data_IF_617522663142
#
_entry.id   IF_617522663142
#
_cell.length_a   1.000
_cell.length_b   1.000
_cell.length_c   1.000
_cell.angle_alpha   90.00
_cell.angle_beta   90.00
_cell.angle_gamma   90.00
#
_symmetry.space_group_name_H-M   'P 1'
#
loop_
_entity.id
_entity.type
_entity.pdbx_description
1 polymer ?
#
# COMPACT_ATOMS: atom_id res chain seq x y z
N UNK A 1 -60.29 -8.31 -35.46
CA UNK A 1 -58.89 -7.35 -35.65
C UNK A 1 -57.92 -7.15 -34.73
N UNK A 2 -58.01 -7.63 -33.53
CA UNK A 2 -57.42 -6.90 -32.29
C UNK A 2 -56.43 -8.64 -31.64
N UNK A 3 -56.75 -9.21 -32.30
CA UNK A 3 -55.46 -10.47 -31.77
C UNK A 3 -54.16 -10.58 -32.71
N UNK A 4 -54.76 -10.00 -34.10
CA UNK A 4 -53.22 -10.28 -34.86
C UNK A 4 -52.34 -9.03 -34.68
N UNK A 5 -52.29 -7.91 -34.21
CA UNK A 5 -51.53 -7.36 -33.71
C UNK A 5 -50.94 -7.37 -32.78
N UNK A 6 -51.15 -8.17 -32.03
CA UNK A 6 -50.48 -8.58 -30.65
C UNK A 6 -49.54 -9.67 -30.72
N UNK A 7 -49.43 -10.95 -31.86
CA UNK A 7 -48.79 -11.46 -32.55
C UNK A 7 -47.43 -10.57 -33.13
N UNK A 8 -47.60 -9.32 -34.04
CA UNK A 8 -47.05 -8.75 -34.72
C UNK A 8 -45.65 -7.84 -33.83
N UNK A 9 -45.65 -8.31 -32.69
CA UNK A 9 -44.79 -7.23 -31.91
C UNK A 9 -43.88 -7.82 -31.14
N UNK A 10 -43.75 -9.39 -31.11
CA UNK A 10 -42.70 -10.13 -30.55
C UNK A 10 -41.75 -10.35 -31.60
N UNK A 11 -41.14 -10.33 -33.19
CA UNK A 11 -40.59 -9.81 -33.20
C UNK A 11 -39.34 -8.80 -32.92
N UNK A 12 -39.55 -8.75 -31.61
CA UNK A 12 -37.63 -8.29 -30.88
C UNK A 12 -36.47 -8.95 -30.81
N UNK A 13 -35.92 -8.86 -32.26
CA UNK A 13 -34.60 -8.65 -32.62
C UNK A 13 -33.58 -9.25 -31.18
N UNK A 14 -33.71 -10.70 -31.01
CA UNK A 14 -33.21 -11.36 -30.39
C UNK A 14 -31.34 -12.05 -30.70
N UNK A 15 -30.56 -10.81 -30.22
CA UNK A 15 -29.53 -10.94 -30.43
C UNK A 15 -28.86 -10.88 -29.15
N UNK A 16 -27.82 -11.96 -28.35
CA UNK A 16 -28.04 -12.07 -27.16
C UNK A 16 -25.92 -11.94 -26.96
N UNK A 17 -25.56 -10.41 -26.74
CA UNK A 17 -24.10 -9.98 -26.45
C UNK A 17 -23.85 -10.71 -24.64
N UNK A 18 -22.77 -11.92 -25.45
CA UNK A 18 -22.14 -11.68 -23.96
C UNK A 18 -20.45 -11.54 -24.12
N UNK A 19 -20.37 -10.91 -23.03
CA UNK A 19 -18.86 -9.96 -22.65
C UNK A 19 -18.49 -10.51 -21.79
N UNK A 20 -17.34 -10.94 -20.76
CA UNK A 20 -16.91 -11.74 -19.48
C UNK A 20 -15.00 -11.46 -19.89
N UNK A 21 -14.94 -11.51 -18.44
CA UNK A 21 -13.61 -11.94 -18.30
C UNK A 21 -13.62 -13.69 -18.04
N UNK A 22 -12.94 -14.84 -18.21
CA UNK A 22 -12.61 -16.16 -18.04
C UNK A 22 -11.87 -16.08 -16.78
N UNK A 23 -11.80 -17.26 -16.44
CA UNK A 23 -11.05 -17.36 -14.82
C UNK A 23 -9.68 -17.30 -14.96
N UNK A 24 -8.86 -17.21 -16.20
CA UNK A 24 -7.37 -17.36 -16.14
C UNK A 24 -7.65 -15.48 -16.12
N UNK A 25 -8.34 -14.62 -16.94
CA UNK A 25 -8.34 -13.27 -16.53
C UNK A 25 -8.39 -12.75 -15.89
N UNK A 26 -9.66 -13.23 -14.67
CA UNK A 26 -9.80 -12.90 -13.38
C UNK A 26 -8.85 -13.26 -12.45
N UNK A 27 -8.12 -14.33 -12.00
CA UNK A 27 -7.12 -14.83 -11.60
C UNK A 27 -6.16 -13.99 -11.79
N UNK A 28 -5.85 -13.30 -13.04
CA UNK A 28 -5.08 -12.41 -13.13
C UNK A 28 -4.40 -11.30 -12.78
N UNK A 29 -5.99 -10.55 -13.02
CA UNK A 29 -6.30 -9.42 -12.66
C UNK A 29 -6.92 -9.20 -11.13
N UNK A 30 -7.65 -10.13 -10.55
CA UNK A 30 -7.83 -10.06 -9.34
C UNK A 30 -7.68 -10.98 -8.07
N UNK A 31 -6.85 -11.94 -8.41
CA UNK A 31 -6.11 -13.18 -7.90
C UNK A 31 -7.14 -13.86 -7.39
N UNK A 32 -8.34 -13.98 -7.78
CA UNK A 32 -9.47 -14.74 -7.84
C UNK A 32 -9.71 -15.92 -8.87
N UNK A 33 -9.30 -17.02 -8.15
CA UNK A 33 -9.25 -18.81 -8.67
C UNK A 33 -11.16 -18.68 -8.90
N UNK A 34 -11.32 -19.39 -10.16
CA UNK A 34 -12.34 -20.28 -10.61
C UNK A 34 -13.77 -19.19 -10.87
N UNK A 35 -13.34 -17.80 -10.92
CA UNK A 35 -14.64 -17.06 -11.28
C UNK A 35 -14.70 -16.40 -12.62
N UNK A 36 -15.70 -16.55 -13.49
CA UNK A 36 -16.31 -15.15 -14.63
C UNK A 36 -16.86 -14.43 -14.27
N UNK A 37 -16.46 -13.50 -14.65
CA UNK A 37 -16.61 -11.85 -14.42
C UNK A 37 -17.50 -11.39 -15.77
N UNK A 38 -18.74 -11.76 -15.50
CA UNK A 38 -19.57 -11.30 -16.84
C UNK A 38 -19.70 -9.45 -16.88
N UNK A 39 -19.36 -8.89 -18.03
CA UNK A 39 -19.65 -7.37 -18.36
C UNK A 39 -21.74 -7.09 -18.84
N UNK A 40 -21.48 -8.33 -19.81
CA UNK A 40 -22.88 -8.31 -20.34
C UNK A 40 -23.17 -9.90 -20.24
N UNK A 41 -24.19 -10.49 -19.61
CA UNK A 41 -24.96 -11.51 -19.87
C UNK A 41 -26.31 -11.61 -20.66
N UNK A 42 -26.23 -11.74 -21.91
CA UNK A 42 -27.35 -12.18 -22.85
C UNK A 42 -28.27 -10.53 -22.39
N UNK A 43 -27.26 -9.89 -22.93
CA UNK A 43 -27.66 -8.48 -23.35
C UNK A 43 -27.82 -7.76 -21.84
N UNK A 44 -27.88 -8.27 -20.70
CA UNK A 44 -28.19 -7.32 -19.71
C UNK A 44 -26.74 -6.88 -19.36
N UNK A 45 -26.48 -5.77 -19.80
CA UNK A 45 -25.38 -4.59 -18.74
C UNK A 45 -25.47 -4.77 -16.97
N UNK A 46 -24.31 -5.51 -16.67
CA UNK A 46 -24.02 -5.17 -15.31
C UNK A 46 -23.48 -3.51 -15.06
N UNK A 47 -24.40 -2.59 -14.65
CA UNK A 47 -24.20 -1.20 -14.64
C UNK A 47 -23.23 -0.98 -13.75
N UNK A 48 -23.03 -1.64 -12.61
CA UNK A 48 -22.32 -1.13 -11.85
C UNK A 48 -20.79 -1.65 -12.07
N UNK A 49 -20.44 -2.95 -13.27
CA UNK A 49 -19.53 -3.54 -13.96
C UNK A 49 -18.71 -2.14 -14.74
N UNK A 50 -19.60 -1.07 -15.28
CA UNK A 50 -18.77 0.03 -16.12
C UNK A 50 -18.89 1.40 -15.67
N UNK A 51 -19.25 1.35 -14.36
CA UNK A 51 -19.26 2.68 -13.48
C UNK A 51 -17.69 2.72 -12.87
N UNK A 52 -17.23 1.63 -12.51
CA UNK A 52 -15.80 1.94 -11.68
C UNK A 52 -14.69 1.03 -12.86
N UNK A 53 -13.70 2.15 -13.03
CA UNK A 53 -12.10 1.66 -13.55
C UNK A 53 -11.80 0.47 -13.08
N UNK A 54 -11.63 -0.84 -14.34
CA UNK A 54 -10.90 -1.74 -13.87
C UNK A 54 -9.10 -1.55 -13.33
N UNK A 55 -8.94 -2.10 -12.03
CA UNK A 55 -7.51 -1.82 -11.72
C UNK A 55 -6.13 -2.78 -12.77
N UNK A 56 -5.28 -2.39 -13.03
CA UNK A 56 -4.71 -3.42 -13.92
C UNK A 56 -3.14 -3.01 -13.33
N UNK A 57 -2.67 -4.01 -12.96
CA UNK A 57 -1.45 -3.73 -11.91
C UNK A 57 -0.59 -3.85 -12.50
N UNK A 58 1.30 -3.12 -12.63
CA UNK A 58 2.30 -3.11 -13.42
C UNK A 58 2.62 -4.24 -13.93
N UNK A 59 2.30 -5.71 -13.53
CA UNK A 59 2.90 -6.49 -14.49
C UNK A 59 2.40 -7.28 -15.19
N UNK A 60 0.81 -6.84 -15.25
CA UNK A 60 -0.18 -6.99 -16.09
C UNK A 60 -0.13 -6.49 -17.58
N UNK A 61 0.38 -6.69 -18.72
CA UNK A 61 0.46 -5.60 -19.69
C UNK A 61 -0.57 -5.78 -20.58
N UNK A 62 -1.32 -6.79 -20.60
CA UNK A 62 -2.74 -7.25 -21.56
C UNK A 62 -3.79 -7.90 -20.80
N UNK A 63 -4.87 -7.86 -20.97
CA UNK A 63 -5.96 -8.24 -20.43
C UNK A 63 -7.07 -9.26 -21.85
N UNK A 64 -7.14 -10.48 -22.11
CA UNK A 64 -8.32 -10.99 -22.83
C UNK A 64 -9.60 -11.33 -22.24
N UNK A 65 -10.14 -10.41 -23.11
CA UNK A 65 -11.72 -10.73 -22.80
C UNK A 65 -12.62 -11.64 -23.93
N UNK A 66 -13.73 -12.16 -23.34
CA UNK A 66 -14.05 -13.02 -24.27
C UNK A 66 -15.59 -12.77 -24.45
N UNK A 67 -15.80 -12.67 -26.00
CA UNK A 67 -17.22 -11.98 -26.07
C UNK A 67 -17.58 -13.06 -27.23
N UNK A 68 -19.05 -13.30 -27.48
CA UNK A 68 -19.70 -13.69 -28.35
C UNK A 68 -21.23 -13.41 -28.94
N UNK A 69 -21.55 -13.52 -30.07
CA UNK A 69 -23.06 -13.02 -30.36
C UNK A 69 -23.84 -14.27 -30.18
N UNK A 70 -24.71 -14.77 -28.95
CA UNK A 70 -25.36 -16.06 -29.05
C UNK A 70 -26.67 -15.87 -29.58
N UNK A 71 -27.33 -16.52 -30.46
CA UNK A 71 -28.38 -16.07 -31.22
C UNK A 71 -28.77 -17.35 -31.90
N UNK A 72 -29.88 -17.71 -31.86
CA UNK A 72 -30.73 -18.66 -32.01
C UNK A 72 -31.39 -18.67 -33.18
N UNK A 73 -31.35 -17.51 -34.22
CA UNK A 73 -32.00 -17.83 -35.83
C UNK A 73 -30.52 -17.08 -36.19
N UNK A 74 -30.44 -17.97 -37.70
CA UNK A 74 -29.27 -17.66 -38.57
C UNK A 74 -29.53 -16.83 -39.44
N UNK A 75 -30.32 -16.31 -40.29
CA UNK A 75 -30.45 -15.71 -41.53
C UNK A 75 -30.85 -14.26 -41.48
N UNK A 76 -31.03 -13.53 -40.05
CA UNK A 76 -31.69 -11.61 -40.17
C UNK A 76 -30.65 -10.54 -39.62
N UNK A 77 -29.61 -10.76 -39.31
CA UNK A 77 -28.76 -9.63 -38.43
C UNK A 77 -28.12 -9.70 -38.26
N UNK A 78 -26.31 -9.36 -38.33
CA UNK A 78 -25.04 -9.29 -38.21
C UNK A 78 -24.82 -8.08 -37.13
N UNK A 79 -24.72 -8.20 -35.66
CA UNK A 79 -23.75 -7.18 -34.88
C UNK A 79 -23.09 -6.67 -35.22
N UNK A 80 -22.47 -5.82 -35.73
CA UNK A 80 -21.39 -4.91 -36.05
C UNK A 80 -20.62 -4.28 -34.84
N UNK A 81 -19.09 -3.96 -34.80
CA UNK A 81 -18.75 -3.60 -33.75
C UNK A 81 -17.75 -2.22 -34.46
N UNK A 82 -17.50 -1.38 -33.71
CA UNK A 82 -16.50 0.13 -34.08
C UNK A 82 -16.12 0.34 -32.50
N UNK A 83 -14.71 0.47 -32.45
CA UNK A 83 -14.05 0.79 -31.08
C UNK A 83 -13.48 2.21 -30.74
N UNK A 84 -13.52 2.66 -30.15
CA UNK A 84 -12.17 4.10 -30.33
C UNK A 84 -11.29 3.85 -28.58
N UNK A 85 -10.28 4.11 -28.33
CA UNK A 85 -9.38 4.00 -27.41
C UNK A 85 -8.82 5.46 -26.82
N UNK A 86 -8.95 5.76 -25.74
CA UNK A 86 -8.54 6.87 -25.28
C UNK A 86 -7.61 6.77 -23.65
N UNK A 87 -6.18 7.43 -23.59
CA UNK A 87 -5.62 7.87 -22.59
C UNK A 87 -5.76 9.03 -21.94
N UNK A 88 -5.69 8.60 -20.52
CA UNK A 88 -5.82 10.55 -19.70
C UNK A 88 -4.64 10.67 -19.89
N UNK A 89 -3.16 10.43 -20.08
CA UNK A 89 -2.09 11.03 -20.42
C UNK A 89 -0.92 10.19 -21.50
N UNK A 90 -1.34 10.63 -22.88
CA UNK A 90 -0.55 9.70 -23.73
C UNK A 90 1.16 9.82 -23.48
N UNK A 91 1.87 10.88 -22.91
CA UNK A 91 2.86 10.77 -22.97
C UNK A 91 3.51 9.72 -21.45
N UNK A 92 2.54 8.95 -20.65
CA UNK A 92 2.78 7.75 -19.69
C UNK A 92 2.54 6.88 -20.23
N UNK A 93 1.32 6.98 -21.11
CA UNK A 93 0.58 5.78 -21.46
C UNK A 93 0.14 5.78 -22.83
N UNK A 94 0.70 4.93 -23.96
CA UNK A 94 -0.13 5.35 -24.86
C UNK A 94 -1.72 4.54 -25.45
N UNK A 95 -2.07 5.37 -26.49
CA UNK A 95 -3.52 4.51 -26.51
C UNK A 95 -4.14 2.80 -26.22
N UNK A 96 -4.44 2.30 -25.88
CA UNK A 96 -4.88 1.28 -25.50
C UNK A 96 -5.17 0.29 -26.78
N UNK A 97 -4.05 -0.88 -27.22
CA UNK A 97 -4.30 -1.41 -28.35
C UNK A 97 -4.78 -2.83 -28.38
N UNK A 98 -5.88 -3.23 -29.43
CA UNK A 98 -6.66 -4.20 -28.81
C UNK A 98 -6.33 -4.88 -30.96
N UNK A 99 -5.68 -6.67 -30.74
CA UNK A 99 -5.28 -7.65 -31.70
C UNK A 99 -6.35 -8.03 -32.30
N UNK A 100 -7.96 -7.02 -32.24
CA UNK A 100 -9.10 -6.98 -33.40
C UNK A 100 -8.84 -5.56 -34.44
N UNK A 101 -9.71 -5.82 -35.20
CA UNK A 101 -9.67 -4.56 -36.08
C UNK A 101 -10.80 -3.60 -35.53
N UNK A 102 -10.52 -2.13 -35.89
CA UNK A 102 -11.20 -1.13 -35.30
C UNK A 102 -12.51 -1.51 -35.67
N UNK A 103 -12.84 -1.96 -36.65
CA UNK A 103 -14.37 -2.04 -37.35
C UNK A 103 -14.66 -3.64 -37.97
N UNK A 104 -15.52 -4.22 -37.11
CA UNK A 104 -15.74 -5.88 -37.79
C UNK A 104 -17.61 -6.21 -37.30
N UNK A 105 -17.36 -7.52 -37.10
CA UNK A 105 -18.37 -8.29 -36.69
C UNK A 105 -18.48 -9.27 -35.49
N UNK A 106 -19.58 -8.78 -34.37
CA UNK A 106 -19.44 -9.67 -33.02
C UNK A 106 -19.32 -11.48 -33.73
N UNK A 107 -18.24 -11.64 -33.57
CA UNK A 107 -18.13 -13.56 -33.48
C UNK A 107 -19.50 -13.99 -32.79
N UNK A 108 -19.96 -14.87 -33.45
CA UNK A 108 -20.96 -16.02 -33.41
C UNK A 108 -20.35 -16.68 -32.16
N UNK A 109 -19.31 -17.59 -32.84
CA UNK A 109 -19.05 -18.35 -31.53
C UNK A 109 -17.80 -17.59 -30.68
N UNK A 110 -18.25 -18.77 -29.72
CA UNK A 110 -16.79 -17.64 -28.32
C UNK A 110 -15.54 -17.79 -28.63
N UNK A 111 -15.31 -16.46 -28.76
CA UNK A 111 -13.84 -15.74 -29.06
C UNK A 111 -13.29 -14.79 -28.22
N UNK A 112 -12.13 -14.58 -28.13
CA UNK A 112 -11.09 -13.97 -27.60
C UNK A 112 -10.71 -12.43 -28.31
N UNK A 113 -10.54 -11.57 -27.62
CA UNK A 113 -9.60 -10.41 -27.68
C UNK A 113 -8.98 -9.69 -26.89
N UNK A 114 -8.00 -9.41 -26.80
CA UNK A 114 -6.53 -8.88 -25.82
C UNK A 114 -6.65 -7.38 -26.06
N UNK A 115 -6.60 -7.05 -24.97
CA UNK A 115 -6.14 -5.22 -24.57
C UNK A 115 -4.63 -5.08 -24.20
N UNK A 116 -4.15 -4.41 -24.54
CA UNK A 116 -2.59 -4.23 -24.35
C UNK A 116 -2.55 -2.71 -24.03
N UNK A 117 -1.53 -2.69 -23.21
CA UNK A 117 -1.30 -1.28 -22.18
C UNK A 117 0.33 -0.74 -22.54
N UNK A 118 0.52 -0.09 -23.40
CA UNK A 118 1.65 -0.08 -23.47
C UNK A 118 2.00 1.42 -23.07
N UNK A 119 2.94 1.07 -21.79
CA UNK A 119 2.98 1.73 -20.52
C UNK A 119 4.57 2.62 -21.16
N UNK A 120 4.71 4.06 -21.05
CA UNK A 120 5.95 4.60 -21.09
C UNK A 120 6.40 5.34 -19.75
N UNK A 121 5.71 5.97 -18.97
CA UNK A 121 6.81 6.12 -17.42
C UNK A 121 6.13 5.42 -16.35
N UNK A 122 6.93 5.19 -15.08
CA UNK A 122 5.95 5.31 -13.87
C UNK A 122 5.17 5.87 -13.07
N UNK A 123 4.13 5.83 -14.02
CA UNK A 123 2.60 6.62 -13.42
C UNK A 123 1.57 5.71 -13.04
N UNK A 124 0.42 6.29 -12.69
CA UNK A 124 -1.23 6.11 -12.46
C UNK A 124 -1.55 6.39 -13.90
N UNK A 125 -2.36 6.25 -14.70
CA UNK A 125 -2.95 6.22 -15.63
C UNK A 125 -4.50 5.74 -16.02
N UNK A 126 -5.46 6.62 -16.13
CA UNK A 126 -6.71 6.63 -16.31
C UNK A 126 -6.59 6.22 -18.42
N UNK A 127 -7.38 5.08 -18.53
CA UNK A 127 -8.01 4.61 -20.00
C UNK A 127 -8.89 3.97 -20.04
N UNK A 128 -9.47 4.23 -21.26
CA UNK A 128 -11.03 3.56 -21.78
C UNK A 128 -11.04 3.04 -23.03
N UNK A 129 -11.85 2.15 -23.59
CA UNK A 129 -12.28 1.58 -24.93
C UNK A 129 -13.53 1.53 -25.10
N UNK A 130 -14.14 2.31 -26.03
CA UNK A 130 -15.38 2.83 -26.11
C UNK A 130 -15.78 1.58 -27.30
N UNK A 131 -16.57 1.02 -27.41
CA UNK A 131 -17.41 0.14 -28.02
C UNK A 131 -18.81 0.65 -28.37
N UNK A 132 -19.20 0.63 -29.75
CA UNK A 132 -20.24 1.07 -30.51
C UNK A 132 -20.73 0.06 -31.32
N UNK A 133 -21.78 -0.53 -30.65
CA UNK A 133 -22.70 -1.89 -31.08
C UNK A 133 -23.79 -1.50 -31.87
N UNK A 134 -23.87 -1.88 -33.19
CA UNK A 134 -24.63 -1.69 -34.51
C UNK A 134 -25.26 -2.71 -35.23
N UNK A 135 -26.32 -2.56 -35.48
CA UNK A 135 -26.94 -3.57 -36.42
C UNK A 135 -27.24 -3.15 -37.94
N UNK A 136 -26.79 -4.18 -38.74
CA UNK A 136 -26.75 -3.80 -40.23
C UNK A 136 -28.06 -2.93 -40.76
N UNK A 137 -29.28 -3.33 -40.15
CA UNK A 137 -30.75 -2.98 -40.64
C UNK A 137 -31.50 -1.72 -40.50
N UNK A 138 -30.36 -1.00 -39.23
CA UNK A 138 -30.31 0.17 -38.82
C UNK A 138 -29.84 1.09 -38.93
N UNK A 139 -28.46 0.85 -38.78
CA UNK A 139 -27.12 1.77 -38.86
C UNK A 139 -27.00 2.61 -37.89
N UNK A 140 -28.23 2.27 -36.72
CA UNK A 140 -28.24 3.10 -35.36
C UNK A 140 -27.74 2.19 -34.68
N UNK A 141 -26.86 2.22 -33.43
CA UNK A 141 -26.59 2.39 -32.54
C UNK A 141 -27.48 1.47 -31.58
N UNK A 142 -27.27 0.17 -31.53
CA UNK A 142 -28.31 -0.54 -30.63
C UNK A 142 -27.91 -0.47 -29.28
N UNK A 143 -26.12 -0.56 -29.01
CA UNK A 143 -25.62 -0.76 -27.54
C UNK A 143 -24.24 0.33 -27.47
N UNK A 144 -23.72 1.28 -26.64
CA UNK A 144 -22.46 1.68 -26.20
C UNK A 144 -21.67 0.78 -25.08
N UNK A 145 -20.65 0.43 -25.31
CA UNK A 145 -19.79 -0.03 -23.86
C UNK A 145 -18.64 0.84 -24.24
N UNK A 146 -18.39 1.36 -22.12
CA UNK A 146 -16.94 1.76 -22.21
C UNK A 146 -16.37 0.82 -20.82
N UNK A 147 -15.42 0.48 -21.59
CA UNK A 147 -14.43 -0.54 -20.80
C UNK A 147 -13.58 0.61 -20.38
N UNK A 148 -13.47 1.21 -18.68
CA UNK A 148 -12.63 1.91 -18.20
C UNK A 148 -11.57 1.48 -17.04
N UNK A 149 -10.29 1.93 -17.73
CA UNK A 149 -9.29 0.78 -16.95
C UNK A 149 -8.51 2.18 -16.18
N UNK A 150 -7.63 1.09 -14.74
CA UNK A 150 -6.84 2.51 -13.80
C UNK A 150 -5.46 1.31 -14.45
N UNK A 151 -4.80 1.39 -15.29
CA UNK A 151 -3.64 1.37 -15.20
C UNK A 151 -2.27 1.57 -14.63
N UNK A 152 -1.90 1.01 -13.40
CA UNK A 152 -0.31 1.77 -12.98
C UNK A 152 0.70 1.12 -13.78
N UNK A 153 1.66 2.19 -14.04
CA UNK A 153 2.91 1.75 -15.19
C UNK A 153 4.28 1.75 -14.56
N UNK A 154 4.95 0.93 -14.99
CA UNK A 154 6.30 0.26 -14.21
C UNK A 154 7.54 0.36 -16.08
N UNK A 155 8.29 1.05 -16.00
CA UNK A 155 9.32 1.57 -17.03
C UNK A 155 10.35 0.14 -17.17
N UNK A 156 10.34 -0.67 -16.07
CA UNK A 156 11.57 -2.13 -15.90
C UNK A 156 10.60 -2.82 -16.63
N UNK A 157 9.21 -2.81 -16.95
CA UNK A 157 8.03 -4.25 -17.65
C UNK A 157 8.86 -4.59 -18.68
N UNK A 158 9.61 -5.45 -19.47
CA UNK A 158 9.36 -5.82 -20.53
C UNK A 158 8.24 -6.51 -20.61
N UNK A 159 7.77 -6.06 -21.75
CA UNK A 159 6.47 -6.93 -22.81
C UNK A 159 7.48 -7.93 -23.61
N UNK A 160 6.89 -9.16 -23.07
CA UNK A 160 7.43 -10.17 -24.28
C UNK A 160 7.34 -10.05 -25.84
N UNK A 161 8.72 -10.17 -26.71
CA UNK A 161 8.07 -10.38 -28.36
C UNK A 161 7.03 -10.76 -28.36
N UNK A 162 6.86 -12.28 -28.04
CA UNK A 162 5.74 -13.23 -28.14
C UNK A 162 4.39 -12.64 -27.83
N UNK A 163 4.54 -11.80 -27.13
CA UNK A 163 3.22 -11.22 -26.47
C UNK A 163 3.09 -9.72 -27.44
N UNK A 164 3.88 -9.14 -27.98
CA UNK A 164 3.43 -7.70 -28.98
C UNK A 164 3.42 -8.38 -30.50
N UNK A 165 3.79 -9.75 -30.55
CA UNK A 165 3.59 -10.31 -32.27
C UNK A 165 1.68 -10.12 -32.71
N UNK A 166 1.32 -10.24 -31.56
CA UNK A 166 -0.33 -10.22 -31.31
C UNK A 166 -0.65 -9.37 -31.64
N UNK A 167 0.24 -8.00 -31.63
CA UNK A 167 -0.83 -7.07 -31.89
C UNK A 167 -0.21 -5.86 -33.12
N UNK A 168 1.01 -6.82 -34.03
CA UNK A 168 2.03 -5.75 -34.69
C UNK A 168 1.42 -5.66 -36.07
N UNK A 169 -0.18 -5.47 -35.91
CA UNK A 169 -0.83 -4.94 -37.23
C UNK A 169 -1.15 -3.68 -36.83
N UNK A 170 -0.87 -3.03 -35.52
CA UNK A 170 -0.94 -1.65 -35.10
C UNK A 170 0.23 -0.57 -35.60
N UNK A 171 0.06 0.52 -36.40
CA UNK A 171 1.11 1.54 -35.92
C UNK A 171 2.05 1.91 -34.73
N UNK A 172 1.18 2.41 -33.41
CA UNK A 172 1.43 2.18 -32.50
C UNK A 172 2.23 1.36 -31.83
N UNK A 173 2.72 0.21 -31.95
CA UNK A 173 3.49 -0.41 -31.47
C UNK A 173 4.73 -0.47 -32.15
N UNK A 174 5.05 0.14 -33.23
CA UNK A 174 6.48 0.34 -33.56
C UNK A 174 6.59 1.89 -33.09
N UNK A 175 5.79 2.64 -33.07
CA UNK A 175 5.62 3.84 -32.22
C UNK A 175 6.15 3.58 -30.88
N UNK A 176 5.81 2.97 -29.90
CA UNK A 176 5.75 2.68 -28.60
C UNK A 176 7.20 1.56 -28.28
N UNK A 177 7.84 1.26 -29.40
CA UNK A 177 8.91 0.44 -29.09
C UNK A 177 10.22 1.32 -29.68
N UNK A 178 10.12 2.07 -30.13
CA UNK A 178 10.77 3.19 -30.65
C UNK A 178 10.94 4.66 -29.23
N UNK A 179 9.76 4.74 -29.12
CA UNK A 179 10.15 5.44 -28.22
C UNK A 179 10.45 5.03 -26.74
N UNK A 180 9.78 3.76 -26.58
CA UNK A 180 10.70 2.88 -25.59
C UNK A 180 12.41 2.46 -25.52
N UNK A 181 12.79 2.60 -26.61
CA UNK A 181 14.66 2.29 -26.83
C UNK A 181 15.31 3.52 -26.12
N UNK A 182 14.33 4.89 -26.84
CA UNK A 182 15.08 6.45 -26.90
C UNK A 182 15.41 6.09 -25.43
N UNK A 183 13.97 6.30 -24.20
CA UNK A 183 14.34 6.40 -23.05
C UNK A 183 15.09 5.50 -22.46
N UNK A 184 15.21 4.17 -22.66
CA UNK A 184 16.33 3.21 -22.40
C UNK A 184 17.61 3.97 -22.88
N UNK A 185 18.15 4.59 -23.58
CA UNK A 185 19.34 5.27 -23.86
C UNK A 185 19.51 6.51 -22.90
N UNK A 186 18.92 7.05 -23.08
CA UNK A 186 18.49 8.19 -21.97
C UNK A 186 19.06 8.23 -20.72
N UNK A 187 18.28 7.15 -19.77
CA UNK A 187 18.76 6.96 -18.96
C UNK A 187 19.64 5.95 -18.18
N UNK A 188 20.66 4.83 -19.47
CA UNK A 188 21.82 4.74 -18.91
C UNK A 188 22.79 5.63 -18.77
N UNK A 189 22.99 6.41 -20.28
CA UNK A 189 23.61 7.98 -19.96
C UNK A 189 23.86 8.35 -18.99
N UNK A 190 22.25 8.70 -18.22
CA UNK A 190 22.60 9.55 -17.00
C UNK A 190 23.12 8.66 -15.87
N UNK A 191 22.83 7.42 -15.47
CA UNK A 191 23.30 6.67 -14.66
C UNK A 191 24.97 6.71 -14.29
N UNK A 192 25.54 6.55 -15.85
CA UNK A 192 26.81 6.41 -16.23
C UNK A 192 27.66 7.44 -15.95
N UNK A 193 27.21 8.65 -16.01
CA UNK A 193 27.77 10.45 -15.99
C UNK A 193 27.44 10.20 -14.32
N UNK A 194 26.37 10.11 -13.39
CA UNK A 194 26.34 10.16 -12.64
C UNK A 194 26.87 9.38 -11.34
N UNK A 195 27.59 8.25 -11.92
CA UNK A 195 28.62 7.36 -10.96
C UNK A 195 29.87 8.36 -11.40
N UNK A 196 30.62 8.41 -12.52
CA UNK A 196 31.68 8.89 -12.92
C UNK A 196 31.62 10.22 -11.53
N UNK A 197 30.75 11.03 -12.03
CA UNK A 197 30.86 12.61 -10.82
C UNK A 197 31.05 12.56 -9.96
N UNK A 198 30.37 11.01 -8.91
CA UNK A 198 30.46 10.93 -7.29
C UNK A 198 31.78 9.99 -7.18
N UNK A 199 32.24 9.22 -8.36
CA UNK A 199 33.98 8.49 -8.32
C UNK A 199 34.70 9.77 -8.09
N UNK A 200 34.94 10.76 -8.70
CA UNK A 200 35.59 11.64 -8.58
C UNK A 200 35.57 13.01 -7.91
N UNK A 201 34.10 12.90 -7.02
CA UNK A 201 34.16 13.86 -5.86
C UNK A 201 34.87 13.08 -4.51
N UNK A 202 34.54 11.91 -4.65
CA UNK A 202 35.28 10.59 -3.09
C UNK A 202 36.86 10.47 -3.51
N UNK A 203 37.08 10.84 -4.94
CA UNK A 203 38.76 10.70 -4.92
C UNK A 203 39.14 12.32 -4.76
N UNK A 204 38.56 13.33 -5.02
CA UNK A 204 39.21 14.56 -4.36
C UNK A 204 39.09 14.93 -2.61
N UNK A 205 37.86 14.24 -2.06
CA UNK A 205 37.82 14.45 -0.54
C UNK A 205 38.98 13.01 -0.13
N UNK A 206 39.23 12.16 -0.88
CA UNK A 206 40.44 10.82 0.04
C UNK A 206 41.25 12.14 -0.21
N UNK A 207 42.23 12.55 -1.43
CA UNK A 207 43.11 13.57 -1.70
C UNK A 207 43.26 14.90 -0.91
N UNK A 208 42.23 15.05 -0.24
CA UNK A 208 42.33 16.43 0.88
C UNK A 208 42.77 15.92 2.09
N UNK A 209 42.22 14.79 2.66
CA UNK A 209 42.22 14.57 3.57
C UNK A 209 44.08 13.82 4.05
N UNK A 210 44.58 13.24 3.09
CA UNK A 210 46.10 12.81 2.85
C UNK A 210 46.87 14.43 2.94
N UNK A 211 46.49 15.20 1.73
CA UNK A 211 47.04 16.41 2.27
C UNK A 211 47.27 17.31 2.92
N UNK A 212 45.71 17.26 4.03
CA UNK A 212 45.88 17.95 5.28
C UNK A 212 46.38 17.27 6.75
N UNK A 213 46.76 16.04 6.39
CA UNK A 213 47.22 14.88 7.36
C UNK A 213 49.06 15.28 7.26
N UNK A 214 49.39 14.81 5.44
CA UNK A 214 50.61 15.45 5.41
C UNK A 214 51.21 16.88 5.99
N UNK A 215 50.37 17.81 6.17
CA UNK A 215 50.33 19.34 6.41
C UNK A 215 50.24 19.23 7.83
N UNK A 216 49.44 18.40 8.64
CA UNK A 216 49.82 18.27 9.99
C UNK A 216 50.78 18.11 10.36
N UNK A 217 51.39 16.24 9.89
CA UNK A 217 52.52 15.67 10.06
C UNK A 217 53.90 17.04 10.13
N UNK A 218 53.95 17.82 8.91
CA UNK A 218 54.90 18.76 8.98
C UNK A 218 54.78 19.08 9.61
N UNK A 219 53.63 19.91 10.57
CA UNK A 219 54.22 20.76 11.58
C UNK A 219 54.11 20.79 12.20
N UNK A 220 53.73 19.21 12.77
CA UNK A 220 54.16 18.57 14.10
C UNK A 220 55.56 18.50 14.49
N UNK A 221 56.45 17.93 12.92
CA UNK A 221 57.89 17.55 12.69
C UNK A 221 58.51 18.98 12.96
N UNK A 222 57.86 19.77 12.21
CA UNK A 222 58.53 22.08 12.95
C UNK A 222 58.36 21.64 14.27
N UNK A 223 57.16 21.55 15.12
CA UNK A 223 57.20 22.32 16.31
C UNK A 223 57.61 20.88 17.64
N UNK A 224 58.16 19.58 17.21
CA UNK A 224 58.71 18.83 17.74
C UNK A 224 60.34 19.32 17.76
N UNK A 225 60.93 19.80 17.16
CA UNK A 225 62.11 20.22 16.62
C UNK A 225 62.54 21.74 17.51
N UNK A 226 61.52 22.07 17.67
CA UNK A 226 61.31 23.60 18.65
C UNK A 226 61.32 23.40 20.46
N UNK A 227 60.73 22.26 20.25
CA UNK A 227 60.37 21.70 21.81
C UNK A 227 61.17 20.76 22.62
N UNK A 228 62.55 20.12 22.27
CA UNK A 228 63.50 19.17 22.52
C UNK A 228 63.99 19.46 23.97
N UNK A 229 63.55 20.59 24.38
CA UNK A 229 63.98 20.94 26.05
C UNK A 229 63.63 21.02 27.09
N UNK A 230 62.47 20.73 26.90
CA UNK A 230 61.60 20.60 28.40
C UNK A 230 60.84 19.00 28.21
N UNK A 231 61.17 18.17 29.28
CA UNK A 231 60.51 17.31 30.06
C UNK A 231 59.48 16.05 29.96
N UNK A 232 60.22 15.01 30.05
CA UNK A 232 59.84 13.69 30.24
C UNK A 232 58.63 13.76 31.63
N UNK A 233 57.82 13.08 31.96
CA UNK A 233 57.07 11.81 32.55
C UNK A 233 55.94 11.64 32.89
N UNK A 234 56.02 10.39 32.66
CA UNK A 234 54.72 9.33 33.58
C UNK A 234 53.28 8.76 33.29
N UNK A 235 53.21 7.78 32.86
CA UNK A 235 52.22 6.82 33.08
C UNK A 235 50.75 7.26 33.41
N UNK A 236 49.77 6.15 33.22
CA UNK A 236 49.27 4.62 33.33
C UNK A 236 47.86 4.28 32.20
N UNK A 237 47.74 3.24 31.43
CA UNK A 237 46.73 3.09 30.66
C UNK A 237 46.12 1.72 31.66
N UNK A 238 44.43 1.89 31.60
CA UNK A 238 43.35 0.98 32.43
C UNK A 238 42.33 0.10 31.33
N UNK A 239 42.11 -1.45 31.44
CA UNK A 239 41.33 -2.69 31.07
C UNK A 239 39.93 -2.10 30.57
N UNK A 240 39.40 -3.30 29.71
CA UNK A 240 38.36 -3.57 29.32
C UNK A 240 37.88 -4.66 29.35
N UNK A 241 36.46 -4.87 29.28
CA UNK A 241 35.40 -6.27 29.20
C UNK A 241 34.38 -6.04 27.76
N UNK A 242 33.25 -7.27 28.07
CA UNK A 242 33.40 -8.67 27.56
C UNK A 242 32.35 -8.88 26.49
N UNK A 243 32.54 -10.21 26.37
CA UNK A 243 31.42 -10.90 25.57
C UNK A 243 30.02 -11.65 25.68
N UNK A 244 28.92 -11.84 25.07
CA UNK A 244 27.62 -11.98 24.96
C UNK A 244 27.63 -13.91 25.16
N UNK A 245 26.33 -14.57 25.94
CA UNK A 245 25.18 -14.94 24.62
C UNK A 245 24.23 -15.10 25.82
N UNK A 246 23.04 -14.97 24.88
CA UNK A 246 21.97 -16.34 25.30
C UNK A 246 21.01 -16.24 23.93
N UNK A 247 20.11 -17.58 24.36
CA UNK A 247 18.87 -18.26 23.29
C UNK A 247 17.81 -18.60 24.12
N UNK A 248 16.94 -18.27 23.72
CA UNK A 248 15.47 -19.15 23.85
C UNK A 248 14.61 -18.87 24.45
N UNK A 249 13.18 -18.66 24.43
CA UNK A 249 11.97 -19.23 24.85
C UNK A 249 10.59 -18.90 25.59
N UNK A 250 9.83 -18.95 25.28
CA UNK A 250 7.99 -18.45 25.51
C UNK A 250 7.17 -19.08 26.28
N UNK A 251 6.75 -19.24 26.75
CA UNK A 251 5.21 -19.36 27.65
C UNK A 251 4.94 -18.75 28.43
N UNK A 252 3.06 -18.19 28.26
CA UNK A 252 1.81 -18.68 28.83
C UNK A 252 1.63 -17.69 30.08
N UNK A 253 0.69 -16.77 30.44
CA UNK A 253 -0.46 -16.72 31.29
C UNK A 253 -1.85 -16.46 30.75
N UNK A 254 -2.95 -17.23 32.13
CA UNK A 254 -4.18 -16.92 31.64
C UNK A 254 -4.87 -16.37 32.30
N UNK A 255 -6.38 -16.15 31.69
CA UNK A 255 -7.48 -15.40 32.05
C UNK A 255 -7.49 -14.95 33.31
N UNK A 256 -8.54 -13.54 33.32
CA UNK A 256 -9.50 -13.58 34.24
C UNK A 256 -10.67 -12.58 33.67
N UNK A 257 -11.84 -12.92 34.14
CA UNK A 257 -13.04 -12.84 33.65
C UNK A 257 -13.69 -10.91 34.19
N UNK A 258 -14.62 -10.84 33.29
CA UNK A 258 -16.03 -9.99 32.89
C UNK A 258 -16.56 -9.57 34.35
N UNK A 259 -16.89 -8.18 34.59
CA UNK A 259 -18.14 -7.40 35.20
C UNK A 259 -17.36 -5.84 35.81
N UNK A 260 -18.43 -5.29 35.07
CA UNK A 260 -19.09 -4.01 34.62
C UNK A 260 -18.25 -2.88 34.16
N UNK A 261 -19.12 -2.40 33.12
CA UNK A 261 -19.14 -0.67 33.26
C UNK A 261 -20.39 -0.23 32.62
N UNK A 262 -21.49 -0.35 32.76
CA UNK A 262 -22.48 0.41 32.24
C UNK A 262 -23.09 1.74 33.08
N UNK A 263 -22.90 3.36 32.27
CA UNK A 263 -23.39 4.54 32.72
C UNK A 263 -22.48 5.07 33.22
N UNK A 264 -21.33 5.67 32.36
CA UNK A 264 -20.82 7.28 33.02
C UNK A 264 -21.26 8.36 32.14
N UNK A 265 -21.50 9.45 33.51
CA UNK A 265 -22.20 10.68 33.35
C UNK A 265 -20.87 11.73 32.61
N UNK A 266 -21.31 12.39 31.56
CA UNK A 266 -19.86 13.30 30.44
C UNK A 266 -20.07 14.91 31.00
N UNK A 267 -20.17 15.40 32.22
CA UNK A 267 -19.78 16.43 32.91
C UNK A 267 -18.75 16.84 33.72
N UNK A 268 -17.65 16.10 33.97
CA UNK A 268 -16.60 16.07 34.94
C UNK A 268 -15.11 16.27 34.45
N UNK A 269 -14.85 17.56 35.33
CA UNK A 269 -12.96 18.04 34.82
C UNK A 269 -12.17 16.92 34.88
N UNK A 270 -10.66 17.37 34.41
CA UNK A 270 -9.51 15.98 34.30
C UNK A 270 -9.44 15.38 35.27
N UNK A 271 -9.82 15.87 36.76
CA UNK A 271 -9.35 15.20 37.84
C UNK A 271 -10.08 14.51 38.73
N UNK A 272 -11.27 14.34 38.05
CA UNK A 272 -12.60 13.44 38.57
C UNK A 272 -12.03 12.04 37.36
N UNK A 273 -12.11 12.52 36.34
CA UNK A 273 -11.82 10.95 35.15
C UNK A 273 -10.33 10.48 36.05
N UNK A 274 -9.65 11.00 36.65
CA UNK A 274 -8.44 10.16 36.95
C UNK A 274 -8.95 9.41 38.58
N UNK A 275 -10.02 9.59 39.33
CA UNK A 275 -10.25 8.82 40.26
C UNK A 275 -11.50 7.81 40.07
N UNK A 276 -12.28 7.95 39.00
CA UNK A 276 -13.07 7.02 38.97
C UNK A 276 -12.40 6.13 38.01
N UNK A 277 -11.59 6.19 37.30
CA UNK A 277 -10.93 5.10 36.30
C UNK A 277 -9.97 4.38 37.17
N UNK A 278 -9.35 3.18 37.61
CA UNK A 278 -8.35 2.42 38.37
C UNK A 278 -7.12 2.90 37.62
N UNK A 279 -6.37 3.13 37.29
CA UNK A 279 -5.21 3.24 36.65
C UNK A 279 -4.26 3.37 37.79
N UNK A 280 -4.66 3.22 39.08
CA UNK A 280 -4.14 3.14 39.74
C UNK A 280 -2.80 1.63 40.05
N UNK A 281 -3.83 0.58 39.15
CA UNK A 281 -3.36 -0.76 38.96
C UNK A 281 -2.54 -0.84 37.83
N UNK A 282 -2.27 0.59 37.07
CA UNK A 282 -2.27 -0.02 35.57
C UNK A 282 -0.74 1.34 35.33
N UNK A 283 -0.39 1.62 36.74
CA UNK A 283 0.36 2.84 36.70
C UNK A 283 2.21 2.35 36.54
N UNK A 284 3.18 2.24 35.53
CA UNK A 284 4.17 2.22 35.45
C UNK A 284 5.07 2.78 36.64
N UNK A 285 5.95 2.92 36.74
CA UNK A 285 7.27 3.80 37.46
C UNK A 285 8.40 3.85 36.10
N UNK A 286 8.10 5.38 36.04
CA UNK A 286 8.73 5.93 35.15
C UNK A 286 10.60 5.60 34.93
N UNK A 287 10.59 5.23 35.99
CA UNK A 287 12.22 4.61 36.07
C UNK A 287 12.97 3.46 35.08
N UNK A 288 11.58 2.58 34.89
CA UNK A 288 11.52 1.32 34.57
C UNK A 288 11.48 1.49 33.10
N UNK A 289 11.16 2.72 32.23
CA UNK A 289 11.07 2.92 31.13
C UNK A 289 11.62 3.86 30.01
N UNK A 290 13.06 3.83 29.49
CA UNK A 290 13.10 4.15 29.11
C UNK A 290 13.20 5.17 27.22
N UNK A 291 13.02 6.04 27.20
CA UNK A 291 12.34 6.59 25.90
C UNK A 291 13.88 7.03 24.95
N UNK A 292 13.39 6.47 23.73
CA UNK A 292 13.92 6.21 22.32
C UNK A 292 13.74 7.70 21.40
N UNK A 293 13.54 6.90 20.22
CA UNK A 293 13.35 7.63 19.19
C UNK A 293 11.72 7.82 18.88
N UNK A 294 11.01 9.28 18.28
CA UNK A 294 10.24 9.49 17.55
C UNK A 294 9.87 8.27 16.04
N UNK A 295 9.27 7.80 16.48
CA UNK A 295 8.67 7.13 15.30
C UNK A 295 7.67 7.52 14.46
N UNK A 296 6.78 8.31 15.06
CA UNK A 296 5.42 9.04 14.54
C UNK A 296 5.46 10.49 15.18
N UNK A 297 5.28 11.35 14.55
CA UNK A 297 4.32 12.87 15.34
C UNK A 297 3.23 13.18 14.20
N UNK A 298 1.96 13.42 14.52
CA UNK A 298 0.63 14.03 14.06
C UNK A 298 0.56 14.91 14.49
N UNK A 299 -0.47 16.00 14.06
CA UNK A 299 -1.08 16.89 14.75
C UNK A 299 -0.75 17.89 15.81
N UNK A 300 -1.24 16.72 16.99
CA UNK A 300 -1.66 16.60 18.65
C UNK A 300 -0.67 15.76 19.02
N UNK A 301 -0.35 14.62 18.48
CA UNK A 301 0.39 13.17 19.16
C UNK A 301 1.64 13.04 18.33
N UNK A 302 2.12 12.12 19.23
CA UNK A 302 3.43 11.46 19.02
C UNK A 302 3.80 10.16 19.63
N UNK A 303 3.93 9.36 18.75
CA UNK A 303 4.40 7.81 19.28
C UNK A 303 5.74 7.96 19.50
N UNK A 304 6.02 7.11 20.64
CA UNK A 304 7.89 6.99 20.69
C UNK A 304 8.43 5.37 20.64
N UNK A 305 9.43 4.99 20.04
CA UNK A 305 9.86 3.31 20.64
C UNK A 305 10.03 4.32 22.36
N UNK A 306 10.57 3.08 23.02
CA UNK A 306 10.67 2.75 24.89
C UNK A 306 10.81 1.80 24.67
N UNK A 307 12.12 1.61 26.02
CA UNK A 307 12.44 0.08 26.34
C UNK A 307 11.87 0.35 27.78
N UNK A 308 11.17 -0.96 28.13
CA UNK A 308 10.65 -1.59 29.35
C UNK A 308 11.78 -2.09 30.32
N UNK A 309 12.36 -1.77 31.51
CA UNK A 309 12.99 -2.69 32.22
C UNK A 309 12.31 -3.33 33.55
N UNK A 310 12.06 -4.84 32.74
CA UNK A 310 11.80 -6.00 33.84
C UNK A 310 12.29 -5.82 35.24
N UNK A 311 11.83 -5.52 36.33
CA UNK A 311 12.81 -5.82 37.52
C UNK A 311 12.78 -6.85 37.88
N UNK A 312 12.07 -8.38 37.57
CA UNK A 312 12.03 -9.55 37.37
C UNK A 312 13.18 -10.28 37.24
N UNK A 313 13.94 -9.68 35.79
CA UNK A 313 15.53 -10.37 35.21
C UNK A 313 15.95 -9.33 34.71
N UNK A 314 17.44 -9.77 35.80
CA UNK A 314 18.22 -8.69 34.99
C UNK A 314 18.73 -8.74 33.82
N UNK A 315 18.42 -8.93 32.74
CA UNK A 315 18.88 -9.10 31.64
C UNK A 315 17.79 -8.83 30.49
N UNK A 316 16.28 -8.64 30.44
CA UNK A 316 15.52 -8.40 28.98
C UNK A 316 14.80 -6.97 28.93
N UNK A 317 15.38 -5.98 28.43
CA UNK A 317 14.86 -4.88 27.94
C UNK A 317 13.27 -5.46 26.83
N UNK A 318 12.17 -5.12 27.07
CA UNK A 318 11.41 -5.41 26.40
C UNK A 318 11.17 -4.21 25.61
N UNK A 319 10.92 -4.03 24.40
CA UNK A 319 10.65 -2.91 23.41
C UNK A 319 9.14 -2.70 23.51
N UNK A 320 8.24 -1.17 23.43
CA UNK A 320 7.12 -0.70 23.53
C UNK A 320 6.71 0.08 23.16
N UNK A 321 5.82 0.91 23.02
CA UNK A 321 5.44 2.20 22.54
C UNK A 321 5.28 2.88 23.53
N UNK A 322 5.19 4.57 23.04
CA UNK A 322 4.84 5.27 23.97
C UNK A 322 4.41 5.98 23.21
N UNK A 323 3.25 6.43 23.49
CA UNK A 323 2.10 7.85 22.64
C UNK A 323 2.15 8.39 24.11
N UNK A 324 2.04 9.57 23.22
CA UNK A 324 2.10 11.26 23.99
C UNK A 324 1.34 12.23 23.08
N UNK A 325 1.36 13.61 23.93
CA UNK A 325 0.83 14.69 23.19
C UNK A 325 1.80 15.51 22.87
N UNK A 326 1.81 16.30 21.80
CA UNK A 326 2.99 16.98 21.54
C UNK A 326 3.34 18.68 22.21
N UNK A 327 3.56 19.54 22.43
CA UNK A 327 3.81 20.93 23.05
C UNK A 327 2.58 21.36 22.48
N UNK A 328 1.86 21.48 21.20
CA UNK A 328 0.54 21.92 20.58
C UNK A 328 0.01 21.90 20.65
N UNK A 329 -0.41 20.42 21.78
CA UNK A 329 -1.81 20.14 22.13
C UNK A 329 -2.33 20.82 23.29
N UNK A 330 -3.96 20.89 22.98
CA UNK A 330 -4.77 21.39 23.65
C UNK A 330 -5.20 20.17 24.73
N UNK A 331 -5.59 21.07 26.26
CA UNK A 331 -6.26 19.99 27.10
C UNK A 331 -7.24 19.25 26.53
N UNK A 332 -8.07 19.80 25.97
CA UNK A 332 -9.02 18.86 24.81
C UNK A 332 -8.67 17.14 24.20
N UNK A 333 -7.59 17.50 23.61
CA UNK A 333 -7.08 16.85 22.70
C UNK A 333 -6.46 15.79 23.79
N UNK A 334 -5.97 15.93 24.76
CA UNK A 334 -5.42 15.57 26.20
C UNK A 334 -5.96 14.54 26.70
N UNK A 335 -7.43 14.90 26.97
CA UNK A 335 -8.63 14.22 27.52
C UNK A 335 -9.01 13.38 26.60
N UNK A 336 -8.94 13.91 25.21
CA UNK A 336 -9.59 12.46 24.43
C UNK A 336 -8.92 11.40 24.47
N UNK A 337 -6.80 11.82 24.21
CA UNK A 337 -6.64 10.49 24.66
C UNK A 337 -6.60 9.51 25.67
N UNK A 338 -6.51 10.31 26.70
CA UNK A 338 -6.93 9.90 28.16
C UNK A 338 -8.02 8.86 28.15
N UNK A 339 -9.20 9.31 27.54
CA UNK A 339 -10.45 8.95 27.51
C UNK A 339 -10.72 7.82 26.50
N UNK A 340 -9.63 7.68 25.20
CA UNK A 340 -9.57 6.81 24.46
C UNK A 340 -8.82 5.49 25.20
N UNK A 341 -7.75 5.84 25.95
CA UNK A 341 -6.93 5.16 26.73
C UNK A 341 -7.64 4.20 27.45
N UNK A 342 -8.57 4.43 28.28
CA UNK A 342 -9.50 4.02 29.23
C UNK A 342 -10.61 3.19 28.92
N UNK A 343 -10.80 3.20 27.49
CA UNK A 343 -11.69 2.90 26.65
C UNK A 343 -10.98 1.56 26.38
N UNK A 344 -9.73 1.42 25.55
CA UNK A 344 -9.39 0.25 25.43
C UNK A 344 -8.33 -0.29 26.30
N UNK A 345 -8.24 -0.40 27.39
CA UNK A 345 -8.08 -0.69 28.52
C UNK A 345 -8.46 -1.97 29.30
N UNK A 346 -10.02 -1.45 28.93
CA UNK A 346 -10.59 -2.97 29.30
C UNK A 346 -10.79 -3.88 28.37
N UNK A 347 -10.11 -3.91 26.93
CA UNK A 347 -10.19 -4.38 25.80
C UNK A 347 -9.46 -5.58 25.86
N UNK A 348 -9.79 -6.78 25.73
CA UNK A 348 -8.69 -7.96 25.30
C UNK A 348 -9.12 -8.68 24.25
N UNK A 349 -8.68 -8.61 22.75
CA UNK A 349 -8.28 -9.48 21.49
C UNK A 349 -6.89 -9.26 20.95
N UNK A 350 -7.41 -10.14 20.74
CA UNK A 350 -5.67 -10.45 19.99
C UNK A 350 -5.08 -10.14 18.66
N UNK A 351 -6.23 -9.31 17.92
CA UNK A 351 -6.11 -8.27 16.68
C UNK A 351 -6.64 -6.65 17.66
N UNK A 352 -6.21 -6.36 18.66
CA UNK A 352 -7.01 -5.19 19.35
C UNK A 352 -5.64 -4.83 20.51
N UNK A 353 -4.72 -3.59 19.99
CA UNK A 353 -3.45 -3.53 20.73
C UNK A 353 -3.73 -2.48 21.89
N UNK A 354 -4.42 -2.69 22.78
CA UNK A 354 -4.45 -2.17 24.03
C UNK A 354 -3.53 -1.98 25.25
N UNK A 355 -3.17 -0.93 25.62
CA UNK A 355 -2.57 0.07 26.48
C UNK A 355 -2.25 -1.12 27.34
N UNK A 356 -0.79 -1.34 27.85
CA UNK A 356 -0.10 -2.22 29.34
C UNK A 356 -0.63 -1.18 30.19
N UNK A 357 -0.64 0.16 30.05
CA UNK A 357 -0.17 1.12 31.09
C UNK A 357 0.18 2.74 31.09
N UNK A 358 -0.01 3.43 31.80
CA UNK A 358 0.27 4.61 31.87
C UNK A 358 1.57 5.24 32.76
N UNK A 359 2.08 6.31 32.16
CA UNK A 359 2.92 6.78 33.34
C UNK A 359 2.70 8.58 33.42
N UNK A 360 2.50 8.77 34.32
CA UNK A 360 2.32 9.89 34.99
C UNK A 360 3.23 10.99 34.98
N UNK A 361 3.46 11.97 34.19
CA UNK A 361 4.65 12.93 33.44
C UNK A 361 6.34 12.44 33.96
N UNK A 362 6.52 12.80 33.05
CA UNK A 362 8.20 12.70 33.06
C UNK A 362 8.74 14.12 32.98
N UNK A 363 9.81 13.94 33.72
CA UNK A 363 11.05 15.24 33.20
C UNK A 363 11.62 15.40 32.05
N UNK A 364 10.85 14.84 30.87
CA UNK A 364 11.16 15.54 30.22
C UNK A 364 10.06 15.77 29.26
N UNK A 365 8.60 15.61 29.36
CA UNK A 365 7.69 15.91 28.87
C UNK A 365 6.48 15.90 30.22
N UNK A 366 5.68 17.45 30.01
CA UNK A 366 4.51 17.38 31.45
C UNK A 366 3.62 16.83 31.00
N UNK A 367 3.41 15.80 30.30
CA UNK A 367 2.31 14.75 30.05
C UNK A 367 2.06 13.82 29.66
N UNK A 368 1.18 12.83 29.92
CA UNK A 368 0.96 11.44 30.50
C UNK A 368 1.91 10.57 29.04
N UNK A 369 2.61 9.21 29.69
CA UNK A 369 3.21 8.59 28.47
C UNK A 369 2.14 7.14 28.75
N UNK A 370 1.19 7.02 27.56
CA UNK A 370 0.75 5.83 27.04
C UNK A 370 1.50 4.65 26.80
N UNK A 371 1.52 3.30 27.67
CA UNK A 371 2.27 2.37 27.05
C UNK A 371 1.66 0.97 26.64
N UNK A 372 2.06 1.01 25.00
CA UNK A 372 1.44 0.11 24.79
C UNK A 372 2.10 -1.30 24.02
N UNK A 373 2.10 -2.18 23.85
CA UNK A 373 2.90 -3.75 23.11
C UNK A 373 3.90 -3.25 21.39
N UNK A 374 4.82 -3.36 21.53
CA UNK A 374 5.31 -3.36 20.33
C UNK A 374 5.15 -4.20 19.25
N UNK A 375 5.25 -3.44 17.94
CA UNK A 375 5.34 -4.07 16.90
C UNK A 375 6.09 -4.31 15.90
N UNK A 376 6.95 -5.43 15.62
CA UNK A 376 8.09 -5.43 14.87
C UNK A 376 8.25 -5.10 13.62
N UNK A 377 6.69 -5.18 13.03
CA UNK A 377 6.83 -4.14 11.36
C UNK A 377 6.19 -2.97 11.26
N UNK A 378 5.94 -2.36 12.57
CA UNK A 378 5.46 -0.94 12.69
C UNK A 378 4.10 -0.75 12.28
N UNK A 379 3.44 0.34 11.54
CA UNK A 379 2.08 0.94 11.16
C UNK A 379 2.39 0.14 9.84
N UNK A 380 0.96 -0.43 10.15
CA UNK A 380 0.53 -1.31 8.60
C UNK A 380 0.52 -0.06 7.26
N UNK A 381 0.11 0.91 7.06
CA UNK A 381 0.57 1.58 6.34
C UNK A 381 1.82 1.85 5.41
N UNK A 382 2.85 2.10 6.71
CA UNK A 382 4.31 2.20 6.04
C UNK A 382 4.84 0.45 5.66
N UNK A 383 4.58 -0.22 6.21
CA UNK A 383 4.67 -2.04 5.75
C UNK A 383 3.89 -1.88 4.63
N UNK A 384 3.32 -1.86 4.27
CA UNK A 384 2.40 -1.95 2.90
C UNK A 384 3.24 -1.08 1.85
N UNK A 385 3.60 0.11 2.22
CA UNK A 385 4.34 0.95 1.30
C UNK A 385 6.04 0.70 1.25
N UNK A 386 6.68 0.35 1.51
CA UNK A 386 7.97 -0.37 2.05
C UNK A 386 7.99 -2.19 1.75
N UNK A 387 6.82 -2.43 1.56
CA UNK A 387 7.03 -3.71 1.14
C UNK A 387 6.86 -3.46 -0.89
N UNK A 388 6.12 -2.45 -1.29
CA UNK A 388 6.12 -2.51 -2.23
C UNK A 388 7.27 -1.26 -3.26
N UNK A 389 8.35 -0.47 -2.16
CA UNK A 389 8.85 0.20 -2.74
C UNK A 389 10.18 -0.51 -2.56
N UNK A 390 10.50 -1.41 -1.87
CA UNK A 390 11.75 -2.67 -1.55
C UNK A 390 11.94 -3.04 -2.51
N UNK A 391 13.41 -3.34 -2.70
CA UNK A 391 13.96 -3.99 -4.29
C UNK A 391 14.08 -5.50 -3.88
N UNK A 392 13.94 -5.90 -2.28
CA UNK A 392 13.81 -7.01 -2.16
C UNK A 392 13.07 -8.23 -1.63
N UNK A 393 12.81 -9.60 -2.68
CA UNK A 393 12.50 -10.25 -3.39
C UNK A 393 10.55 -10.73 -2.69
N UNK A 394 10.41 -9.67 -1.31
CA UNK A 394 9.18 -10.54 -0.57
C UNK A 394 8.24 -9.24 -0.92
N UNK A 395 7.41 -9.28 -1.96
CA UNK A 395 6.53 -8.21 -1.91
C UNK A 395 5.18 -9.57 -1.61
N UNK A 396 4.40 -8.66 -0.79
CA UNK A 396 3.47 -8.80 -0.03
C UNK A 396 2.50 -9.76 -1.22
N UNK A 397 1.73 -10.86 -0.88
CA UNK A 397 0.85 -11.78 -1.69
C UNK A 397 -0.48 -11.29 -1.72
N UNK A 398 -1.40 -11.42 -2.45
CA UNK A 398 -2.94 -10.92 -1.78
C UNK A 398 -3.56 -11.81 -1.10
N UNK A 399 -3.33 -13.00 -0.46
CA UNK A 399 -3.56 -13.87 0.65
C UNK A 399 -3.25 -13.00 1.45
N UNK A 400 -1.87 -12.46 1.73
CA UNK A 400 -0.95 -11.84 2.86
C UNK A 400 -2.12 -10.70 3.15
N UNK A 401 -2.82 -10.14 2.45
CA UNK A 401 -2.98 -8.65 2.08
C UNK A 401 -4.78 -9.02 2.69
N UNK A 402 -5.52 -9.65 2.25
CA UNK A 402 -6.71 -10.60 2.34
C UNK A 402 -6.56 -10.91 4.12
N UNK A 403 -5.49 -11.95 4.32
CA UNK A 403 -4.99 -12.16 6.03
C UNK A 403 -5.41 -11.14 6.67
N UNK A 404 -4.49 -9.93 6.74
CA UNK A 404 -4.53 -8.15 7.41
C UNK A 404 -5.83 -7.66 7.15
N UNK A 405 -6.62 -7.91 5.69
CA UNK A 405 -7.98 -7.58 5.95
C UNK A 405 -9.22 -7.84 6.52
N UNK A 406 -9.24 -9.77 7.14
CA UNK A 406 -9.83 -10.04 8.29
C UNK A 406 -9.27 -10.09 9.30
N UNK A 407 -8.14 -9.71 9.73
CA UNK A 407 -7.90 -9.13 11.29
C UNK A 407 -8.17 -8.20 11.62
N UNK A 408 -8.42 -6.99 10.35
CA UNK A 408 -9.05 -5.87 11.17
C UNK A 408 -10.19 -6.01 11.14
N UNK A 409 -11.35 -7.09 10.07
CA UNK A 409 -12.23 -7.28 10.37
C UNK A 409 -12.94 -7.71 11.88
N UNK A 410 -11.68 -8.89 12.01
CA UNK A 410 -11.91 -9.63 13.40
C UNK A 410 -11.96 -8.05 14.96
N UNK A 411 -11.12 -7.50 14.59
CA UNK A 411 -11.18 -6.51 15.39
C UNK A 411 -11.91 -5.73 15.35
N UNK A 412 -12.30 -5.18 14.30
CA UNK A 412 -13.75 -4.42 14.30
C UNK A 412 -14.98 -5.04 14.59
N UNK A 413 -15.41 -6.09 14.27
CA UNK A 413 -16.68 -7.35 14.90
C UNK A 413 -16.31 -6.77 16.34
N UNK A 414 -15.30 -7.41 16.96
CA UNK A 414 -14.64 -7.57 18.34
C UNK A 414 -15.66 -6.04 19.04
N UNK A 415 -14.96 -5.01 18.48
CA UNK A 415 -15.07 -3.81 18.86
C UNK A 415 -16.59 -3.02 18.93
N UNK A 416 -17.45 -3.51 18.01
CA UNK A 416 -18.89 -3.87 17.27
C UNK A 416 -19.86 -4.14 18.47
N UNK A 417 -19.75 -5.26 18.69
CA UNK A 417 -19.83 -6.53 19.88
C UNK A 417 -20.15 -5.54 20.90
N UNK A 418 -19.12 -4.86 21.57
CA UNK A 418 -19.01 -4.17 22.75
C UNK A 418 -19.68 -2.77 22.40
N UNK A 419 -20.31 -2.12 21.75
CA UNK A 419 -21.23 -0.87 21.16
C UNK A 419 -19.93 0.19 20.72
N UNK A 420 -18.67 -0.05 20.37
CA UNK A 420 -17.80 0.60 20.29
C UNK A 420 -17.71 1.42 19.01
N UNK A 421 -17.94 1.88 18.50
CA UNK A 421 -17.90 2.87 16.61
C UNK A 421 -16.27 3.52 16.75
N UNK A 422 -15.40 2.76 16.09
CA UNK A 422 -14.27 3.38 15.54
C UNK A 422 -14.55 4.27 14.26
N UNK A 423 -14.10 5.87 14.67
CA UNK A 423 -14.71 6.82 13.91
C UNK A 423 -13.43 7.20 12.50
N UNK A 424 -12.27 6.42 12.83
CA UNK A 424 -11.10 6.77 11.97
C UNK A 424 -10.42 5.06 11.70
N UNK A 425 -11.56 4.77 11.00
CA UNK A 425 -10.66 3.77 10.39
C UNK A 425 -9.65 3.63 9.20
N UNK A 426 -8.15 3.22 9.18
CA UNK A 426 -7.86 3.13 7.89
C UNK A 426 -5.89 2.60 8.34
N UNK A 427 -5.44 2.51 7.54
CA UNK A 427 -4.28 1.44 7.90
C UNK A 427 -2.79 2.01 8.24
N UNK A 428 -3.34 3.43 8.28
CA UNK A 428 -2.79 4.83 9.62
C UNK A 428 -2.51 3.88 10.82
N UNK A 429 -3.47 3.43 11.12
CA UNK A 429 -4.21 3.23 13.02
C UNK A 429 -3.98 1.92 12.94
N UNK A 430 -3.53 1.28 12.01
CA UNK A 430 -3.34 -0.37 12.03
C UNK A 430 -1.23 -0.86 12.37
N UNK A 431 -1.27 -2.05 13.41
CA UNK A 431 0.13 -2.17 13.78
C UNK A 431 0.47 -3.74 13.33
#
# INVERSE_FOLDING_TARGET
MNILLIILLINLINAQLNLYLDSVSVEQLFELKEHRLYFINENRIRQSAFESSLSVSANIHFVEFTWNEDRFDIDKSKLYYEYNTSSSDEQSLLRPVLNIIEKGIVPKEISTFSILFPCLTTNRINCSVLFRLYNSTTNHTTMIINLKFLKYCRIETTINQSVLSQFYNSNQIMDYLLIKESRHRDFTSITITTIFTYSLIIAFVVFLIVFCTAISLFCLYRLTTTNKTISNDLSHDNQDHPALPMSFDMTTFEDVSLYSCTQYDFTKTTDELLSSVTFADCTIDQNRVTLHEIIMEGRFGRLLHCSLNDSSTNISTQNIYGKTVNSSATSTQLNQMLHDCCLFATLKHSTINSPLGIIYKNELSPYPLIIYPYSNKGILKRFIIQNRTSPREQLLSTQELVYMAIHIAKGLHFLHRRKMLMKDIGTRNCL
#
